data_IF_319675298732
#
_entry.id   IF_319675298732
#
_cell.length_a   1.000
_cell.length_b   1.000
_cell.length_c   1.000
_cell.angle_alpha   90.00
_cell.angle_beta   90.00
_cell.angle_gamma   90.00
#
_symmetry.space_group_name_H-M   'P 1'
#
loop_
_entity.id
_entity.type
_entity.pdbx_description
1 polymer ?
#
# COMPACT_ATOMS: atom_id res chain seq x y z
N UNK A 1 -2.39 5.12 -3.24
CA UNK A 1 -3.58 5.31 -4.08
C UNK A 1 -4.98 5.02 -2.89
N UNK A 2 -5.72 6.14 -2.72
CA UNK A 2 -6.89 6.03 -2.04
C UNK A 2 -7.89 5.07 -1.94
N UNK A 3 -8.49 4.72 -3.51
CA UNK A 3 -9.60 4.59 -4.05
C UNK A 3 -9.85 4.29 -5.45
N UNK A 4 -10.03 2.76 -5.55
CA UNK A 4 -9.81 2.23 -7.08
C UNK A 4 -9.00 1.01 -7.26
N UNK A 5 -9.08 -0.04 -7.73
CA UNK A 5 -8.39 -1.54 -8.27
C UNK A 5 -6.80 -1.02 -8.35
N UNK A 6 -6.19 -2.14 -8.22
CA UNK A 6 -4.50 -1.65 -8.01
C UNK A 6 -4.47 -2.13 -9.58
N UNK A 7 -3.45 -1.44 -10.20
CA UNK A 7 -2.79 -1.37 -12.14
C UNK A 7 -2.59 -2.88 -11.98
N UNK A 8 -3.34 -3.67 -13.16
CA UNK A 8 -2.98 -4.92 -13.27
C UNK A 8 -2.08 -4.87 -13.82
N UNK A 9 -0.82 -6.13 -14.28
CA UNK A 9 0.19 -6.01 -15.01
C UNK A 9 -0.35 -6.02 -16.36
N UNK A 10 -1.07 -6.24 -17.26
CA UNK A 10 -1.26 -5.77 -18.52
C UNK A 10 -1.66 -5.03 -18.92
N UNK A 11 -2.86 -3.98 -17.66
CA UNK A 11 -2.62 -2.27 -17.61
C UNK A 11 -1.08 -1.64 -17.63
N UNK A 12 -0.40 -2.22 -16.76
CA UNK A 12 1.24 -1.40 -17.02
C UNK A 12 1.87 -1.98 -17.96
N UNK A 13 2.05 -2.78 -18.88
CA UNK A 13 2.64 -3.22 -19.84
C UNK A 13 1.81 -2.43 -20.73
N UNK A 14 0.71 -1.94 -21.17
CA UNK A 14 -0.34 -1.06 -21.71
C UNK A 14 0.80 0.03 -21.64
N UNK A 15 0.54 1.28 -20.72
CA UNK A 15 1.18 2.27 -20.12
C UNK A 15 2.60 2.11 -20.84
N UNK A 16 3.79 1.38 -20.46
CA UNK A 16 5.21 1.12 -21.39
C UNK A 16 5.18 1.22 -22.71
N UNK A 17 4.24 0.36 -23.16
CA UNK A 17 4.13 0.34 -24.85
C UNK A 17 3.87 1.28 -25.63
N UNK A 18 2.48 2.26 -24.89
CA UNK A 18 2.14 3.92 -25.41
C UNK A 18 3.06 4.62 -25.05
N UNK A 19 3.56 4.27 -23.97
CA UNK A 19 5.00 5.57 -23.82
C UNK A 19 5.68 5.81 -24.53
N UNK A 20 6.48 4.44 -24.76
CA UNK A 20 7.31 4.13 -25.87
C UNK A 20 7.19 4.55 -27.26
N UNK A 21 5.44 4.38 -27.73
CA UNK A 21 5.30 5.17 -29.17
C UNK A 21 4.96 6.53 -28.64
N UNK A 22 5.06 7.04 -27.74
CA UNK A 22 5.17 8.67 -27.41
C UNK A 22 3.82 9.38 -28.14
N UNK A 23 2.94 8.23 -27.20
CA UNK A 23 1.45 8.78 -27.02
C UNK A 23 1.20 10.12 -25.70
N UNK A 24 0.55 10.98 -26.17
CA UNK A 24 0.44 12.21 -25.02
C UNK A 24 -0.04 11.13 -23.72
N UNK A 25 0.70 11.26 -22.56
CA UNK A 25 0.00 10.91 -21.06
C UNK A 25 -1.51 11.03 -21.06
N UNK A 26 -2.17 12.06 -21.36
CA UNK A 26 -3.77 11.84 -21.44
C UNK A 26 -4.18 11.22 -22.27
N UNK A 27 -4.40 10.70 -23.38
CA UNK A 27 -4.77 10.02 -24.12
C UNK A 27 -4.48 8.59 -24.18
N UNK A 28 -3.63 8.25 -23.82
CA UNK A 28 -2.85 6.86 -22.73
C UNK A 28 -4.01 6.52 -21.64
N UNK A 29 -3.99 7.48 -21.12
CA UNK A 29 -4.87 7.19 -19.69
C UNK A 29 -6.81 7.19 -20.16
N UNK A 30 -7.09 7.82 -20.74
CA UNK A 30 -8.24 7.77 -21.79
C UNK A 30 -8.62 6.31 -21.99
N UNK A 31 -7.27 6.04 -22.83
CA UNK A 31 -7.59 4.82 -24.00
C UNK A 31 -7.48 3.46 -23.13
N UNK A 32 -6.74 3.58 -21.78
CA UNK A 32 -6.98 2.37 -21.24
C UNK A 32 -7.77 2.22 -19.88
N UNK A 33 -8.49 3.52 -19.25
CA UNK A 33 -9.93 4.06 -18.76
C UNK A 33 -9.31 3.89 -18.01
N UNK A 34 -8.16 4.67 -17.29
CA UNK A 34 -7.60 5.06 -15.98
C UNK A 34 -7.56 6.58 -15.51
N UNK A 35 -7.53 6.72 -14.40
CA UNK A 35 -7.20 8.25 -14.22
C UNK A 35 -5.48 9.23 -14.86
N UNK A 36 -6.16 10.04 -14.88
CA UNK A 36 -4.10 10.73 -15.47
C UNK A 36 -3.71 10.81 -14.22
N UNK A 37 -4.10 10.80 -12.76
CA UNK A 37 -3.16 10.74 -11.66
C UNK A 37 -2.71 9.70 -11.45
N UNK A 38 -3.16 8.10 -11.71
CA UNK A 38 -2.97 6.55 -11.58
C UNK A 38 -1.84 7.05 -13.20
N UNK A 39 -1.97 7.35 -13.89
CA UNK A 39 -1.11 6.99 -14.91
C UNK A 39 0.02 8.26 -14.16
N UNK A 40 0.32 8.91 -14.16
CA UNK A 40 1.57 10.09 -13.95
C UNK A 40 1.98 8.89 -12.28
N UNK A 41 1.56 8.58 -11.40
CA UNK A 41 1.75 8.09 -10.19
C UNK A 41 2.39 6.64 -10.72
N UNK A 42 1.99 5.98 -11.90
CA UNK A 42 2.84 4.87 -12.08
C UNK A 42 4.52 5.47 -13.28
N UNK A 43 3.87 6.79 -14.23
CA UNK A 43 5.13 6.85 -14.55
C UNK A 43 6.32 7.59 -13.76
N UNK A 44 6.14 8.13 -12.56
CA UNK A 44 6.89 8.83 -11.70
C UNK A 44 7.56 7.36 -10.97
N UNK A 45 7.31 6.50 -10.29
CA UNK A 45 7.43 5.27 -9.38
C UNK A 45 6.92 3.79 -9.93
N UNK A 46 7.56 3.65 -10.95
CA UNK A 46 6.86 2.36 -11.67
C UNK A 46 6.43 0.76 -10.63
N UNK A 47 8.01 0.96 -10.24
CA UNK A 47 8.20 0.17 -9.63
C UNK A 47 7.83 -0.32 -8.12
N UNK A 48 7.40 0.89 -7.79
CA UNK A 48 6.71 0.80 -5.96
C UNK A 48 4.71 1.09 -6.13
N UNK A 49 4.07 1.63 -7.80
CA UNK A 49 2.87 1.39 -7.97
C UNK A 49 2.19 0.64 -6.73
N UNK A 50 1.54 1.19 -6.17
CA UNK A 50 0.80 -0.14 -5.69
C UNK A 50 1.14 -1.25 -4.54
N UNK A 51 2.33 -0.87 -4.36
CA UNK A 51 2.78 -1.50 -3.29
C UNK A 51 2.81 -1.43 -2.51
N UNK A 52 2.83 -0.28 -1.84
CA UNK A 52 2.55 0.60 -0.48
C UNK A 52 1.28 0.14 0.35
N UNK A 53 1.65 -1.17 1.31
CA UNK A 53 0.60 -0.97 1.89
C UNK A 53 0.62 0.13 3.13
N UNK A 54 -1.04 0.35 3.44
CA UNK A 54 -1.55 1.64 4.15
C UNK A 54 -0.71 0.99 6.29
N UNK A 55 -0.42 1.75 6.62
CA UNK A 55 -0.29 1.64 8.27
C UNK A 55 -1.77 0.81 8.47
N UNK A 56 -1.53 -0.06 9.59
CA UNK A 56 -2.44 -0.72 10.00
C UNK A 56 -3.25 0.59 10.95
N UNK A 57 -4.25 0.60 11.48
CA UNK A 57 -5.02 0.93 12.96
C UNK A 57 -3.93 0.74 14.00
N UNK A 58 -4.02 2.13 15.01
CA UNK A 58 -2.97 2.29 15.83
C UNK A 58 -3.64 1.09 16.51
N UNK A 59 -2.80 0.31 17.75
CA UNK A 59 -3.05 -0.56 19.15
C UNK A 59 -3.50 0.33 19.62
N UNK A 60 -4.65 -0.61 20.43
CA UNK A 60 -5.48 -0.06 21.75
C UNK A 60 -4.17 -0.36 22.80
N UNK A 61 -3.54 -0.72 23.09
CA UNK A 61 -2.61 -1.12 24.48
C UNK A 61 -1.16 -0.22 23.37
N UNK A 62 -0.77 0.35 24.30
CA UNK A 62 0.73 1.17 24.19
C UNK A 62 2.13 0.08 24.77
N UNK A 63 2.96 0.08 24.27
CA UNK A 63 4.32 -0.72 24.53
C UNK A 63 4.63 -0.65 26.22
N UNK A 64 4.14 0.26 27.03
CA UNK A 64 3.78 0.50 28.42
C UNK A 64 2.83 -0.17 28.92
N UNK A 65 1.67 -0.39 28.04
CA UNK A 65 0.29 -1.04 28.54
C UNK A 65 0.97 -2.87 28.30
N UNK A 66 1.04 -2.96 27.61
CA UNK A 66 1.61 -4.50 26.92
C UNK A 66 3.17 -5.05 28.28
N UNK A 67 3.83 -3.79 28.78
CA UNK A 67 4.61 -4.51 29.62
C UNK A 67 4.02 -4.64 30.96
N UNK A 68 3.08 -3.85 30.99
CA UNK A 68 2.19 -4.19 32.83
C UNK A 68 1.88 -5.00 32.89
N UNK A 69 1.48 -5.64 31.52
CA UNK A 69 0.11 -6.86 31.90
C UNK A 69 1.23 -7.74 31.78
N UNK A 70 2.30 -7.70 30.81
CA UNK A 70 3.15 -8.94 30.87
C UNK A 70 3.43 -9.29 32.73
N UNK A 71 4.50 -8.22 33.20
CA UNK A 71 4.81 -8.21 34.70
C UNK A 71 3.55 -8.41 35.37
N UNK A 72 2.54 -8.29 35.47
CA UNK A 72 1.54 -8.54 36.62
C UNK A 72 1.02 -9.92 36.75
N UNK A 73 1.44 -10.47 35.39
CA UNK A 73 0.88 -12.05 34.57
C UNK A 73 1.96 -12.80 35.17
N UNK A 74 2.92 -12.67 35.29
CA UNK A 74 4.08 -13.02 35.53
C UNK A 74 4.40 -13.37 37.04
N UNK A 75 3.96 -12.00 37.61
CA UNK A 75 3.71 -12.62 39.23
C UNK A 75 2.53 -12.59 40.29
N UNK A 76 1.24 -12.88 38.98
CA UNK A 76 0.12 -13.59 39.48
C UNK A 76 0.58 -15.18 39.97
N UNK A 77 1.97 -15.78 39.27
CA UNK A 77 1.90 -17.38 39.15
C UNK A 77 2.42 -17.77 40.85
N UNK A 78 1.61 -17.67 41.72
CA UNK A 78 2.25 -18.91 42.97
C UNK A 78 2.27 -19.92 42.36
N UNK A 79 3.81 -20.69 42.66
CA UNK A 79 3.60 -21.85 42.79
C UNK A 79 3.78 -22.23 44.30
N UNK A 80 2.74 -23.74 44.09
CA UNK A 80 2.26 -24.24 45.60
C UNK A 80 3.56 -25.05 45.59
N UNK A 81 4.04 -24.43 47.28
CA UNK A 81 5.30 -25.29 47.20
C UNK A 81 4.62 -26.61 48.29
#
# INVERSE_FOLDING_TARGET
MGRGKTLTDYEQELFDANTALGMPNGQIAVFIGRSFNVFNNYIKDPLHCGTKKPPGPPSLLSDRDKRNIFCKASDAVTSCA
#
